data_IF_002623798106
#
_entry.id   IF_002623798106
#
_cell.length_a   1.000
_cell.length_b   1.000
_cell.length_c   1.000
_cell.angle_alpha   90.00
_cell.angle_beta   90.00
_cell.angle_gamma   90.00
#
_symmetry.space_group_name_H-M   'P 1'
#
loop_
_entity.id
_entity.type
_entity.pdbx_description
1 polymer ?
#
# COMPACT_ATOMS: atom_id res chain seq x y z
N UNK A 1 8.52 -89.16 54.77
CA UNK A 1 6.77 -89.13 54.93
C UNK A 1 6.56 -88.25 53.90
N UNK A 2 5.48 -88.56 53.25
CA UNK A 2 4.49 -88.14 52.23
C UNK A 2 4.10 -86.18 52.54
N UNK A 3 3.70 -85.83 51.70
CA UNK A 3 1.99 -84.80 51.36
C UNK A 3 2.37 -84.40 50.08
N UNK A 4 1.70 -84.53 49.12
CA UNK A 4 1.14 -83.08 48.19
C UNK A 4 1.46 -82.03 47.74
N UNK A 5 1.29 -81.35 46.67
CA UNK A 5 1.17 -81.13 45.36
C UNK A 5 0.19 -79.90 45.98
N UNK A 6 -0.43 -79.64 44.58
CA UNK A 6 0.03 -79.13 42.83
C UNK A 6 -0.20 -77.69 42.23
N UNK A 7 -0.42 -77.77 41.04
CA UNK A 7 -0.90 -76.43 40.63
C UNK A 7 0.09 -74.94 40.33
N UNK A 8 0.90 -74.87 39.01
CA UNK A 8 0.30 -74.67 37.80
C UNK A 8 0.23 -73.15 37.32
N UNK A 9 0.69 -72.30 36.53
CA UNK A 9 0.57 -70.93 35.61
C UNK A 9 0.16 -69.89 35.99
N UNK A 10 0.47 -68.83 35.29
CA UNK A 10 0.92 -68.32 34.17
C UNK A 10 2.26 -67.39 34.16
N UNK A 11 2.67 -67.12 33.44
CA UNK A 11 3.19 -65.90 32.59
C UNK A 11 2.77 -64.66 32.43
N UNK A 12 3.50 -63.78 32.97
CA UNK A 12 3.17 -62.33 32.30
C UNK A 12 4.63 -61.17 32.48
N UNK A 13 4.90 -60.90 31.72
CA UNK A 13 5.99 -59.28 32.06
C UNK A 13 5.33 -58.15 32.31
N UNK A 14 5.53 -57.85 33.55
CA UNK A 14 5.36 -56.69 33.92
C UNK A 14 5.38 -55.45 32.86
N UNK A 15 4.35 -54.41 32.79
CA UNK A 15 4.63 -53.26 32.00
C UNK A 15 5.05 -52.32 33.16
N UNK A 16 6.34 -51.56 32.92
CA UNK A 16 6.33 -50.71 33.97
C UNK A 16 5.25 -49.23 34.25
N UNK A 17 5.05 -48.84 35.46
CA UNK A 17 4.17 -47.69 35.06
C UNK A 17 4.99 -46.42 35.19
N UNK A 18 4.89 -45.63 33.86
CA UNK A 18 4.85 -44.55 33.73
C UNK A 18 4.55 -43.18 34.67
N UNK A 19 5.33 -42.98 35.51
CA UNK A 19 5.01 -41.17 36.44
C UNK A 19 4.09 -40.41 35.29
N UNK A 20 3.56 -39.29 36.77
CA UNK A 20 2.99 -37.98 36.33
C UNK A 20 2.23 -37.51 35.70
N UNK A 21 0.72 -37.25 36.08
CA UNK A 21 0.17 -36.76 35.92
C UNK A 21 0.20 -35.06 36.16
N UNK A 22 0.86 -34.45 35.06
CA UNK A 22 1.25 -32.92 34.87
C UNK A 22 0.03 -32.23 34.27
N UNK A 23 -1.16 -31.31 34.36
CA UNK A 23 -1.81 -30.98 34.21
C UNK A 23 -1.05 -29.95 32.60
N UNK A 24 -1.39 -30.84 31.87
CA UNK A 24 -1.05 -30.04 30.20
C UNK A 24 -2.09 -29.61 29.51
N UNK A 25 -1.85 -28.11 29.52
CA UNK A 25 -3.12 -27.28 27.88
C UNK A 25 -3.62 -27.97 27.23
N UNK A 26 -4.79 -27.26 27.01
CA UNK A 26 -6.10 -27.98 25.49
C UNK A 26 -5.08 -27.82 24.34
N UNK A 27 -4.86 -29.35 23.64
CA UNK A 27 -4.22 -29.50 22.54
C UNK A 27 -4.82 -28.72 21.42
N UNK A 28 -4.53 -27.56 20.90
CA UNK A 28 -5.21 -27.01 19.44
C UNK A 28 -4.99 -27.89 18.13
N UNK A 29 -6.14 -28.81 17.58
CA UNK A 29 -6.27 -29.56 17.07
C UNK A 29 -6.44 -28.95 15.52
N UNK A 30 -6.22 -29.88 14.40
CA UNK A 30 -5.34 -29.27 13.16
C UNK A 30 -6.49 -28.43 12.51
N UNK A 31 -6.38 -27.16 12.31
CA UNK A 31 -7.31 -26.25 11.37
C UNK A 31 -7.69 -27.11 10.10
N UNK A 32 -8.87 -27.23 10.09
CA UNK A 32 -9.12 -27.42 8.58
C UNK A 32 -9.16 -26.62 7.70
N UNK A 33 -9.19 -26.29 6.26
CA UNK A 33 -9.17 -25.25 5.14
C UNK A 33 -10.66 -24.96 5.05
N UNK A 34 -11.18 -24.17 5.92
CA UNK A 34 -12.58 -23.90 5.62
C UNK A 34 -12.94 -22.84 6.08
N UNK A 35 -13.27 -21.36 5.97
CA UNK A 35 -13.52 -20.58 5.56
C UNK A 35 -12.82 -19.17 4.55
N UNK A 36 -13.65 -19.10 3.25
CA UNK A 36 -13.52 -18.00 2.59
C UNK A 36 -14.11 -17.26 3.42
N UNK A 37 -13.55 -15.87 3.98
CA UNK A 37 -13.95 -14.74 4.72
C UNK A 37 -15.22 -13.90 3.79
N UNK A 38 -15.93 -14.69 4.31
CA UNK A 38 -17.28 -13.68 3.49
C UNK A 38 -16.99 -12.40 3.82
N UNK A 39 -17.21 -11.82 2.19
CA UNK A 39 -17.17 -10.21 2.29
C UNK A 39 -18.21 -9.72 3.49
N UNK A 40 -16.99 -8.76 4.18
CA UNK A 40 -17.80 -7.47 4.53
C UNK A 40 -17.76 -5.87 3.77
N UNK A 41 -18.28 -6.22 3.07
CA UNK A 41 -18.41 -4.66 1.93
C UNK A 41 -19.50 -3.89 2.84
N UNK A 42 -19.09 -3.44 4.28
CA UNK A 42 -19.09 -2.14 5.35
C UNK A 42 -17.91 -1.14 5.17
N UNK A 43 -18.50 -0.14 4.76
CA UNK A 43 -17.33 0.74 5.19
C UNK A 43 -16.91 0.93 6.19
N UNK A 44 -15.86 0.79 6.48
CA UNK A 44 -16.25 0.86 8.22
C UNK A 44 -14.51 2.31 8.33
N UNK A 45 -15.72 3.59 8.21
CA UNK A 45 -14.92 4.74 7.97
C UNK A 45 -13.53 4.67 9.41
N UNK A 46 -14.01 3.90 10.69
CA UNK A 46 -12.55 4.15 11.45
C UNK A 46 -11.92 3.35 11.32
N UNK A 47 -11.49 2.14 10.08
CA UNK A 47 -10.04 2.09 9.65
C UNK A 47 -9.87 3.03 8.56
N UNK A 48 -10.56 3.56 8.41
CA UNK A 48 -9.57 4.75 6.98
C UNK A 48 -8.71 5.35 7.67
N UNK A 49 -7.03 4.59 7.13
CA UNK A 49 -5.53 5.46 7.84
C UNK A 49 -5.85 6.99 7.44
N UNK A 50 -5.45 7.82 8.19
CA UNK A 50 -5.36 9.25 7.74
C UNK A 50 -4.59 9.43 6.79
N UNK A 51 -3.65 8.71 5.88
CA UNK A 51 -3.32 7.87 4.92
C UNK A 51 -3.88 7.82 3.87
N UNK A 52 -5.13 6.87 3.99
CA UNK A 52 -6.18 6.68 3.09
C UNK A 52 -6.59 7.74 2.68
N UNK A 53 -7.22 8.58 3.34
CA UNK A 53 -7.67 10.01 3.00
C UNK A 53 -6.81 11.62 2.70
N UNK A 54 -5.40 11.32 3.09
CA UNK A 54 -4.65 12.59 2.98
C UNK A 54 -4.84 12.59 1.89
N UNK A 55 -4.53 11.75 0.36
CA UNK A 55 -4.45 11.83 -0.68
C UNK A 55 -5.36 12.43 -1.67
N UNK A 56 -6.27 12.11 -1.59
CA UNK A 56 -7.62 12.67 -1.98
C UNK A 56 -8.05 14.08 -1.32
N UNK A 57 -8.43 14.28 -0.53
CA UNK A 57 -7.95 15.35 0.21
C UNK A 57 -7.26 17.02 -0.40
N UNK A 58 -6.09 16.21 -0.05
CA UNK A 58 -4.98 17.22 -1.10
C UNK A 58 -5.04 17.29 -2.48
N UNK A 59 -5.47 16.26 -3.18
CA UNK A 59 -6.17 16.64 -4.45
C UNK A 59 -6.70 17.49 -4.77
N UNK A 60 -8.24 17.61 -3.56
CA UNK A 60 -9.30 18.97 -3.71
C UNK A 60 -8.44 19.84 -3.00
N UNK A 61 -7.95 20.27 -2.19
CA UNK A 61 -7.02 21.14 -2.04
C UNK A 61 -6.04 21.76 -3.21
N UNK A 62 -5.31 21.04 -3.68
CA UNK A 62 -4.56 21.68 -5.25
C UNK A 62 -5.85 21.75 -5.91
N UNK A 63 -6.76 20.72 -6.05
CA UNK A 63 -7.60 21.72 -7.42
C UNK A 63 -8.80 23.38 -6.81
N UNK A 64 -8.54 23.40 -5.59
CA UNK A 64 -9.39 24.98 -4.89
C UNK A 64 -8.31 26.08 -5.02
N UNK A 65 -6.88 25.40 -4.92
CA UNK A 65 -5.96 26.87 -5.22
C UNK A 65 -5.60 26.84 -6.94
N UNK A 66 -5.88 25.81 -7.78
CA UNK A 66 -5.81 25.75 -9.38
C UNK A 66 -6.92 26.65 -9.51
N UNK A 67 -7.71 26.67 -9.36
CA UNK A 67 -9.46 27.10 -9.94
C UNK A 67 -9.48 28.77 -9.46
N UNK A 68 -8.68 28.80 -8.16
CA UNK A 68 -8.46 30.42 -7.62
C UNK A 68 -7.40 31.22 -8.67
N UNK A 69 -7.85 32.56 -9.06
CA UNK A 69 -7.16 33.59 -10.15
C UNK A 69 -5.46 33.43 -9.57
N UNK A 70 -4.70 33.70 -10.14
CA UNK A 70 -2.92 33.77 -9.29
C UNK A 70 -2.90 35.28 -10.34
N UNK A 71 -3.36 35.50 -11.39
CA UNK A 71 -3.06 36.94 -11.67
C UNK A 71 -4.19 37.40 -12.26
N UNK A 72 -4.82 38.78 -11.89
CA UNK A 72 -5.61 39.58 -12.22
C UNK A 72 -5.51 40.78 -12.28
N UNK A 73 -5.53 41.02 -13.59
CA UNK A 73 -5.26 42.77 -14.54
C UNK A 73 -6.95 43.19 -14.65
N UNK A 74 -7.10 44.08 -13.82
CA UNK A 74 -8.96 44.46 -13.74
C UNK A 74 -8.81 46.07 -15.21
N UNK A 75 -9.75 45.09 -15.90
CA UNK A 75 -10.04 45.68 -16.75
C UNK A 75 -9.90 47.73 -16.72
N UNK A 76 -9.64 48.06 -17.82
CA UNK A 76 -9.25 49.89 -17.68
C UNK A 76 -10.11 50.31 -18.87
N UNK A 77 -10.79 51.38 -18.33
CA UNK A 77 -11.72 52.10 -19.12
C UNK A 77 -11.03 53.19 -19.43
N UNK A 78 -10.90 53.09 -21.36
CA UNK A 78 -10.27 54.40 -21.84
C UNK A 78 -10.97 55.51 -22.03
N UNK A 79 -12.25 55.27 -21.77
CA UNK A 79 -13.15 56.87 -22.06
C UNK A 79 -13.76 56.71 -23.72
N UNK A 80 -14.61 57.52 -23.98
CA UNK A 80 -14.94 57.13 -25.53
C UNK A 80 -15.40 56.13 -25.63
N UNK A 81 -16.07 55.37 -25.24
CA UNK A 81 -16.71 54.24 -25.08
C UNK A 81 -15.71 52.94 -25.43
N UNK A 82 -14.29 52.32 -24.75
CA UNK A 82 -13.42 52.04 -25.55
C UNK A 82 -13.03 51.42 -24.26
N UNK A 83 -13.18 50.48 -23.82
CA UNK A 83 -12.46 49.59 -22.31
C UNK A 83 -12.07 48.46 -22.54
N UNK A 84 -10.85 47.91 -22.15
CA UNK A 84 -9.75 46.65 -21.73
C UNK A 84 -10.45 45.83 -20.91
N UNK A 85 -11.16 44.85 -21.61
CA UNK A 85 -11.57 43.95 -20.42
C UNK A 85 -10.29 43.26 -19.96
N UNK A 86 -10.57 42.98 -18.25
CA UNK A 86 -9.95 42.23 -17.57
C UNK A 86 -9.37 41.15 -17.89
N UNK A 87 -8.22 40.65 -17.44
CA UNK A 87 -7.89 39.08 -17.57
C UNK A 87 -7.22 38.58 -16.05
N UNK A 88 -8.10 37.64 -16.07
CA UNK A 88 -7.48 36.52 -14.91
C UNK A 88 -7.26 35.41 -15.51
N UNK A 89 -5.79 34.92 -14.98
CA UNK A 89 -5.06 33.91 -15.11
C UNK A 89 -5.43 33.07 -14.42
N UNK A 90 -5.57 31.81 -14.37
CA UNK A 90 -5.14 30.27 -13.13
C UNK A 90 -4.61 29.45 -13.52
N UNK A 91 -4.70 28.49 -12.67
CA UNK A 91 -3.52 27.10 -12.47
C UNK A 91 -4.36 26.43 -13.95
N UNK A 92 -5.70 26.12 -14.49
CA UNK A 92 -6.19 25.69 -15.71
C UNK A 92 -5.72 25.94 -16.70
N UNK A 93 -4.97 27.64 -16.85
CA UNK A 93 -4.49 28.10 -18.14
C UNK A 93 -3.18 27.36 -18.59
N UNK A 94 -2.26 26.66 -17.46
CA UNK A 94 -1.32 25.99 -17.84
C UNK A 94 -1.57 23.98 -17.98
N UNK A 95 -1.67 24.11 -19.39
CA UNK A 95 -1.19 22.53 -19.65
C UNK A 95 -0.56 21.56 -18.79
N UNK A 96 0.77 22.20 -17.96
CA UNK A 96 1.26 21.31 -17.26
C UNK A 96 0.49 21.03 -16.29
N UNK A 97 0.28 22.10 -15.13
CA UNK A 97 -1.16 22.32 -14.02
C UNK A 97 -1.88 21.05 -14.02
N UNK A 98 -2.76 21.40 -15.11
CA UNK A 98 -3.76 20.57 -15.75
C UNK A 98 -3.54 19.03 -15.68
N UNK A 99 -2.26 18.20 -16.07
CA UNK A 99 -1.90 17.14 -16.51
C UNK A 99 -1.28 16.42 -15.24
N UNK A 100 -0.37 17.67 -14.35
CA UNK A 100 -0.36 17.20 -12.86
C UNK A 100 -1.75 16.90 -12.30
N UNK A 101 -2.55 17.58 -12.19
CA UNK A 101 -3.75 17.00 -11.17
C UNK A 101 -4.57 15.68 -12.03
N UNK A 102 -3.99 15.68 -13.39
CA UNK A 102 -5.19 14.16 -14.12
C UNK A 102 -4.44 13.57 -12.90
N UNK A 103 -3.09 13.43 -12.91
CA UNK A 103 -2.23 12.27 -12.35
C UNK A 103 -2.26 12.16 -10.79
N UNK A 104 -2.56 13.42 -10.17
CA UNK A 104 -3.19 13.52 -8.95
C UNK A 104 -4.43 13.02 -8.91
N UNK A 105 -5.67 12.99 -9.71
CA UNK A 105 -6.75 12.42 -9.86
C UNK A 105 -6.46 10.92 -10.00
N UNK A 106 -5.95 10.55 -10.68
CA UNK A 106 -5.54 8.89 -10.92
C UNK A 106 -4.71 8.33 -9.50
N UNK A 107 -4.18 9.17 -8.95
CA UNK A 107 -3.44 8.65 -7.82
C UNK A 107 -4.29 8.66 -6.75
N UNK A 108 -5.23 9.43 -6.71
CA UNK A 108 -6.43 9.44 -5.82
C UNK A 108 -7.55 8.44 -5.96
N UNK A 109 -7.75 7.95 -7.30
CA UNK A 109 -8.33 7.15 -7.64
C UNK A 109 -8.38 5.47 -7.63
N UNK A 110 -6.51 5.49 -7.74
CA UNK A 110 -6.00 4.34 -7.00
C UNK A 110 -5.95 3.95 -5.97
N UNK A 111 -5.53 5.08 -4.83
CA UNK A 111 -5.75 5.21 -3.11
C UNK A 111 -7.03 4.54 -2.73
N UNK A 112 -7.72 5.21 -3.49
CA UNK A 112 -10.10 4.93 -2.64
C UNK A 112 -9.73 3.56 -3.41
N UNK A 113 -9.26 2.87 -4.31
CA UNK A 113 -9.89 1.54 -4.95
C UNK A 113 -10.18 0.14 -4.06
N UNK A 114 -9.20 -0.07 -3.22
CA UNK A 114 -9.42 -0.96 -1.66
C UNK A 114 -10.89 -0.69 -1.29
N UNK A 115 -11.65 0.97 -1.52
CA UNK A 115 -12.63 0.83 -0.31
C UNK A 115 -13.82 0.48 -1.09
N UNK A 116 -13.50 0.00 -2.59
CA UNK A 116 -15.21 -0.09 -3.44
C UNK A 116 -14.91 -1.44 -4.07
N UNK A 117 -13.72 -1.92 -4.34
CA UNK A 117 -13.41 -3.28 -4.92
C UNK A 117 -12.04 -4.19 -4.27
N UNK A 118 -12.15 -5.09 -3.96
CA UNK A 118 -11.22 -6.38 -3.54
C UNK A 118 -10.37 -6.58 -4.64
N UNK A 119 -9.66 -5.25 -4.90
CA UNK A 119 -8.96 -6.39 -6.26
C UNK A 119 -7.46 -6.97 -6.03
N UNK A 120 -7.12 -7.85 -6.06
CA UNK A 120 -5.87 -8.66 -5.72
C UNK A 120 -4.88 -8.30 -7.12
N UNK A 121 -4.15 -6.88 -6.51
CA UNK A 121 -3.31 -6.68 -7.41
C UNK A 121 -1.73 -7.09 -6.98
N UNK A 122 -1.15 -8.06 -8.18
CA UNK A 122 -0.14 -8.28 -7.62
C UNK A 122 1.67 -7.17 -7.22
N UNK A 123 1.50 -5.97 -7.11
CA UNK A 123 2.15 -5.04 -7.15
C UNK A 123 1.37 -3.97 -6.01
N UNK A 124 2.68 -4.07 -5.03
CA UNK A 124 2.34 -3.02 -3.55
C UNK A 124 1.82 -1.74 -4.02
N UNK A 125 0.26 -1.11 -4.18
CA UNK A 125 -0.25 -0.04 -4.99
C UNK A 125 0.56 1.60 -4.50
N UNK A 126 1.16 1.18 -3.37
CA UNK A 126 1.64 2.25 -2.36
C UNK A 126 2.88 3.12 -3.73
N UNK A 127 3.61 2.09 -4.37
CA UNK A 127 4.20 2.59 -5.64
C UNK A 127 4.08 2.88 -6.71
N UNK A 128 2.79 2.73 -7.21
CA UNK A 128 1.99 3.59 -8.18
C UNK A 128 1.39 5.06 -7.42
N UNK A 129 0.72 5.04 -6.39
CA UNK A 129 0.30 6.17 -5.66
C UNK A 129 1.47 7.11 -5.47
N UNK A 130 2.92 6.66 -5.21
CA UNK A 130 4.17 7.57 -4.75
C UNK A 130 3.95 7.42 -6.20
N UNK A 131 4.66 7.16 -7.20
CA UNK A 131 5.18 7.41 -8.82
C UNK A 131 4.22 8.57 -9.28
N UNK A 132 3.13 8.37 -9.28
CA UNK A 132 1.81 9.39 -9.82
C UNK A 132 1.99 10.42 -9.31
N UNK A 133 2.11 11.08 -7.56
CA UNK A 133 2.37 12.00 -6.69
C UNK A 133 3.17 12.40 -7.02
N UNK A 134 4.51 11.82 -7.21
CA UNK A 134 6.07 12.08 -7.65
C UNK A 134 6.12 13.11 -9.37
N UNK A 135 5.34 12.74 -9.53
CA UNK A 135 5.61 12.71 -11.62
C UNK A 135 4.71 14.54 -11.30
N UNK A 136 3.41 14.46 -10.58
CA UNK A 136 3.08 15.64 -10.19
C UNK A 136 3.69 16.25 -10.14
N UNK A 137 4.09 16.76 -8.47
CA UNK A 137 4.80 17.18 -7.61
C UNK A 137 6.16 17.87 -8.83
N UNK A 138 6.74 16.93 -9.53
CA UNK A 138 8.02 17.67 -10.80
C UNK A 138 6.93 18.69 -11.44
N UNK A 139 5.96 18.32 -11.97
CA UNK A 139 5.29 19.28 -13.22
C UNK A 139 4.52 20.40 -12.35
N UNK A 140 4.37 20.14 -11.18
CA UNK A 140 3.80 21.54 -10.41
C UNK A 140 5.20 22.38 -10.10
N UNK A 141 6.09 21.57 -9.56
CA UNK A 141 7.27 22.47 -9.44
C UNK A 141 7.77 22.82 -10.60
N UNK A 142 7.78 22.32 -11.60
CA UNK A 142 8.28 23.20 -12.69
C UNK A 142 7.66 24.69 -13.28
N UNK A 143 6.74 24.41 -12.77
CA UNK A 143 5.21 25.52 -13.19
C UNK A 143 5.34 26.78 -12.54
N UNK A 144 5.74 25.83 -11.19
CA UNK A 144 5.71 27.55 -9.89
C UNK A 144 7.02 28.17 -10.19
N UNK A 145 7.95 27.02 -10.75
CA UNK A 145 9.59 27.90 -11.14
C UNK A 145 8.70 29.17 -12.10
N UNK A 146 8.50 28.64 -13.41
CA UNK A 146 7.96 29.39 -14.55
C UNK A 146 7.27 30.63 -14.06
N UNK A 147 6.42 30.75 -12.96
CA UNK A 147 5.82 31.46 -12.50
C UNK A 147 6.56 32.52 -11.92
N UNK A 148 7.72 32.63 -11.72
CA UNK A 148 8.38 33.49 -11.53
C UNK A 148 9.08 34.28 -12.53
N UNK A 149 8.70 34.04 -13.52
CA UNK A 149 8.74 35.02 -14.76
C UNK A 149 8.03 36.42 -15.11
N UNK A 150 6.59 35.66 -14.56
CA UNK A 150 5.64 36.46 -14.30
C UNK A 150 5.31 37.04 -12.81
N UNK A 151 6.07 36.88 -11.96
CA UNK A 151 5.77 37.31 -10.79
C UNK A 151 5.04 36.09 -9.66
N UNK A 152 6.04 36.50 -8.51
CA UNK A 152 5.49 35.58 -7.15
C UNK A 152 3.74 35.44 -7.26
N UNK A 153 3.02 34.23 -6.85
CA UNK A 153 1.64 34.28 -6.66
C UNK A 153 1.84 33.36 -5.12
N UNK A 154 0.81 34.34 -4.30
CA UNK A 154 0.64 32.93 -3.16
C UNK A 154 -0.32 31.86 -3.56
N UNK A 155 -1.14 31.91 -4.46
CA UNK A 155 -2.02 30.99 -5.19
C UNK A 155 -1.01 29.56 -5.96
N UNK A 156 -0.42 30.39 -6.92
CA UNK A 156 0.92 29.08 -6.90
C UNK A 156 1.59 29.00 -5.74
N UNK A 157 2.48 29.18 -4.87
CA UNK A 157 3.08 28.30 -3.56
C UNK A 157 2.23 27.46 -3.25
N UNK A 158 0.71 27.89 -2.48
CA UNK A 158 -0.24 27.02 -2.14
C UNK A 158 -0.50 26.11 -2.66
N UNK A 159 -0.33 25.94 -4.02
CA UNK A 159 -0.69 24.98 -5.17
C UNK A 159 0.29 23.84 -5.30
N UNK A 160 1.71 24.64 -4.31
CA UNK A 160 3.10 23.70 -4.90
C UNK A 160 3.18 22.80 -3.59
N UNK A 161 2.42 23.73 -2.17
CA UNK A 161 3.14 23.01 -0.87
C UNK A 161 1.67 21.60 -1.09
N UNK A 162 0.58 21.90 -1.41
CA UNK A 162 -0.76 20.74 -1.56
C UNK A 162 0.42 19.96 -2.71
N UNK A 163 0.46 19.83 -3.65
CA UNK A 163 1.40 19.06 -4.03
C UNK A 163 3.02 17.95 -3.58
N UNK A 164 3.41 18.71 -2.37
CA UNK A 164 4.46 18.47 -1.31
C UNK A 164 3.65 17.84 -0.72
N UNK A 165 2.79 18.21 0.24
CA UNK A 165 2.04 17.51 1.58
C UNK A 165 1.64 16.06 0.39
N UNK A 166 0.51 15.99 -0.17
CA UNK A 166 0.65 14.76 -1.00
C UNK A 166 1.24 13.47 -1.40
N UNK A 167 2.44 14.14 -1.92
CA UNK A 167 3.73 13.34 -2.09
C UNK A 167 4.49 12.36 -0.53
N UNK A 168 4.57 13.83 0.71
CA UNK A 168 5.05 13.19 1.34
C UNK A 168 3.85 12.11 1.91
N UNK A 169 2.89 11.99 1.96
CA UNK A 169 1.92 10.89 2.69
C UNK A 169 1.45 10.16 1.49
N UNK A 170 1.94 9.71 0.31
CA UNK A 170 2.49 8.95 -0.54
C UNK A 170 3.73 7.74 -0.52
N UNK A 171 4.67 8.94 0.06
CA UNK A 171 6.22 7.95 0.37
C UNK A 171 5.79 7.50 2.34
N UNK A 172 5.27 8.43 3.01
CA UNK A 172 5.20 7.99 4.16
C UNK A 172 4.30 6.52 4.24
N UNK A 173 3.00 6.68 2.97
CA UNK A 173 2.63 5.15 3.34
C UNK A 173 3.14 4.42 2.41
N UNK A 174 4.52 4.37 1.55
CA UNK A 174 4.89 3.29 1.23
C UNK A 174 6.27 3.07 2.27
N UNK A 175 6.66 3.36 2.84
CA UNK A 175 7.88 3.42 4.02
C UNK A 175 7.17 2.17 4.89
N UNK A 176 5.91 1.75 5.57
CA UNK A 176 5.61 0.85 5.72
C UNK A 176 5.52 -0.75 5.04
N UNK A 177 5.54 -0.48 4.08
CA UNK A 177 5.18 -1.31 2.85
C UNK A 177 6.37 -2.03 2.27
N UNK A 178 7.46 -1.09 2.61
CA UNK A 178 8.87 -1.20 2.26
C UNK A 178 9.01 -2.04 3.37
N UNK A 179 9.18 -1.82 5.05
CA UNK A 179 9.30 -2.52 5.68
C UNK A 179 8.85 -4.24 6.25
N UNK A 180 7.76 -3.83 5.74
CA UNK A 180 7.11 -5.14 5.92
C UNK A 180 7.35 -6.22 4.50
N UNK A 181 7.91 -5.83 3.37
CA UNK A 181 8.19 -6.22 2.39
C UNK A 181 10.02 -7.00 2.66
N UNK A 182 10.14 -6.78 3.42
CA UNK A 182 11.72 -6.89 3.73
C UNK A 182 12.07 -8.34 3.95
N UNK A 183 10.81 -9.30 4.44
CA UNK A 183 10.50 -10.76 4.11
C UNK A 183 10.24 -10.85 2.55
N UNK A 184 11.22 -10.50 1.70
CA UNK A 184 11.13 -11.34 0.19
C UNK A 184 9.64 -12.06 -0.16
N UNK A 185 8.50 -11.55 -0.70
CA UNK A 185 7.35 -12.73 -1.70
C UNK A 185 7.78 -13.65 -1.84
N UNK A 186 7.52 -14.90 -1.14
CA UNK A 186 8.21 -15.96 -1.59
C UNK A 186 8.33 -16.83 -3.16
N UNK A 187 8.01 -15.33 -4.50
CA UNK A 187 8.00 -15.93 -5.57
C UNK A 187 9.38 -15.71 -5.59
N UNK A 188 10.18 -14.89 -5.53
CA UNK A 188 11.81 -14.71 -5.98
C UNK A 188 12.27 -15.63 -5.10
N UNK A 189 12.47 -15.93 -3.66
CA UNK A 189 12.68 -16.71 -2.88
C UNK A 189 12.38 -17.84 -3.12
N UNK A 190 11.77 -18.82 -3.98
CA UNK A 190 10.94 -19.68 -4.36
C UNK A 190 12.20 -20.23 -6.12
N UNK A 191 12.36 -19.21 -6.42
CA UNK A 191 13.40 -19.03 -7.96
C UNK A 191 15.14 -19.46 -7.10
N UNK A 192 15.34 -18.78 -6.21
CA UNK A 192 16.35 -18.99 -6.10
C UNK A 192 16.59 -20.34 -4.79
N UNK A 193 15.58 -20.68 -4.47
CA UNK A 193 15.36 -22.00 -3.55
C UNK A 193 15.06 -23.05 -4.76
N UNK A 194 14.46 -23.11 -5.71
CA UNK A 194 14.87 -23.91 -6.69
C UNK A 194 16.57 -24.01 -7.72
N UNK A 195 17.12 -23.01 -7.81
CA UNK A 195 18.51 -22.72 -8.11
C UNK A 195 19.35 -23.27 -7.28
N UNK A 196 19.03 -23.11 -5.86
CA UNK A 196 20.14 -23.86 -4.97
C UNK A 196 19.91 -25.26 -4.30
N UNK A 197 18.92 -25.83 -5.52
CA UNK A 197 18.40 -27.62 -5.06
C UNK A 197 19.92 -28.08 -5.66
N UNK A 198 20.58 -28.38 -4.76
CA UNK A 198 21.91 -29.91 -5.37
C UNK A 198 21.65 -30.88 -6.08
N UNK A 199 21.85 -31.10 -7.14
CA UNK A 199 21.07 -31.66 -8.46
C UNK A 199 21.05 -33.15 -7.49
N UNK A 200 20.16 -34.39 -7.74
CA UNK A 200 19.76 -35.84 -7.34
C UNK A 200 20.89 -36.26 -7.59
N UNK A 201 21.82 -36.79 -6.54
CA UNK A 201 23.16 -37.39 -6.45
C UNK A 201 22.27 -38.86 -6.60
N UNK A 202 22.30 -39.11 -8.34
CA UNK A 202 22.35 -40.51 -8.69
C UNK A 202 23.26 -41.34 -7.99
N UNK A 203 23.30 -42.26 -6.90
CA UNK A 203 23.49 -43.20 -6.02
C UNK A 203 24.97 -43.84 -7.07
N UNK A 204 26.00 -43.99 -6.51
CA UNK A 204 26.92 -44.78 -7.52
C UNK A 204 26.71 -46.57 -6.34
N UNK A 205 26.46 -47.09 -7.33
CA UNK A 205 26.19 -48.91 -7.07
C UNK A 205 26.07 -49.55 -7.76
N UNK A 206 27.69 -49.73 -8.11
CA UNK A 206 28.14 -50.52 -9.05
C UNK A 206 29.09 -51.57 -8.14
N UNK A 207 28.35 -52.65 -7.95
CA UNK A 207 29.27 -53.57 -7.57
C UNK A 207 29.77 -54.51 -8.51
N UNK A 208 30.33 -55.40 -8.91
CA UNK A 208 31.38 -56.45 -9.64
C UNK A 208 32.48 -56.28 -8.83
#
# INVERSE_FOLDING_TARGET
MTSSGPEQTPSGPAQPPLSAQGNTPPAQGPAGPGAPSSGRSGFDLGRLRLADVAVPVGTLLYLVFMVIPWFSVEGFDLGSGYSIPGVSVNGFDSGTLTFAFVLLLLASAWALLPAFADVAVPFPRSFLTAGLAGLAFVLTLIEWLSTFDAGFTLMGLLTFLSSVAILVFAVLRLLPELRSSGTMPGRLSGAAQWANQSAPQFGGGGKG
#
